data_IF_144558335169
#
_entry.id   IF_144558335169
#
_cell.length_a   1.000
_cell.length_b   1.000
_cell.length_c   1.000
_cell.angle_alpha   90.00
_cell.angle_beta   90.00
_cell.angle_gamma   90.00
#
_symmetry.space_group_name_H-M   'P 1'
#
loop_
_entity.id
_entity.type
_entity.pdbx_description
1 polymer ?
#
# COMPACT_ATOMS: atom_id res chain seq x y z
N UNK A 1 -11.60 -0.95 1.10
CA UNK A 1 -10.81 -1.56 0.74
C UNK A 1 -10.60 -1.37 -0.91
N UNK A 2 -9.40 -1.01 -1.73
CA UNK A 2 -9.17 -0.62 -2.99
C UNK A 2 -8.32 -2.12 -3.73
N UNK A 3 -8.10 -2.36 -4.82
CA UNK A 3 -7.97 -3.46 -5.64
C UNK A 3 -7.37 -4.78 -4.67
N UNK A 4 -8.22 -5.06 -3.78
CA UNK A 4 -7.99 -5.99 -2.86
C UNK A 4 -8.70 -7.21 -3.29
N UNK A 5 -8.65 -8.74 -2.87
CA UNK A 5 -6.71 -8.98 -2.49
C UNK A 5 -5.53 -8.89 -3.15
N UNK A 6 -5.35 -8.66 -4.15
CA UNK A 6 -4.62 -9.28 -4.98
C UNK A 6 -3.43 -7.98 -5.59
N UNK A 7 -4.28 -6.88 -5.83
CA UNK A 7 -3.27 -5.18 -5.80
C UNK A 7 -3.18 -5.15 -7.15
N UNK A 8 -3.92 -6.17 -8.07
CA UNK A 8 -3.19 -6.49 -9.74
C UNK A 8 -4.03 -5.73 -10.39
N UNK A 9 -5.17 -5.34 -9.99
CA UNK A 9 -5.86 -4.18 -10.91
C UNK A 9 -5.02 -2.98 -11.56
N UNK A 10 -5.74 -2.30 -12.88
CA UNK A 10 -5.11 -1.58 -13.54
C UNK A 10 -4.81 -0.14 -12.30
N UNK A 11 -4.05 0.70 -12.45
CA UNK A 11 -4.23 2.37 -11.93
C UNK A 11 -5.52 2.59 -11.72
N UNK A 12 -6.34 3.00 -12.56
CA UNK A 12 -7.22 3.99 -13.00
C UNK A 12 -8.53 3.30 -12.27
N UNK A 13 -8.41 1.92 -12.24
CA UNK A 13 -9.79 0.99 -12.12
C UNK A 13 -9.50 1.58 -10.50
N UNK A 14 -8.58 1.23 -9.39
CA UNK A 14 -8.09 1.29 -8.14
C UNK A 14 -8.21 2.51 -7.41
N UNK A 15 -8.21 3.97 -8.43
CA UNK A 15 -8.12 5.66 -8.73
C UNK A 15 -10.12 5.60 -8.33
N UNK A 16 -10.79 4.82 -9.02
CA UNK A 16 -11.48 5.14 -9.54
C UNK A 16 -12.49 4.38 -8.49
N UNK A 17 -12.58 3.06 -8.00
CA UNK A 17 -12.66 2.12 -6.86
C UNK A 17 -12.38 3.31 -5.37
N UNK A 18 -11.54 4.05 -4.97
CA UNK A 18 -10.87 4.89 -4.23
C UNK A 18 -12.41 6.19 -4.10
N UNK A 19 -12.56 6.57 -5.21
CA UNK A 19 -13.76 7.68 -5.09
C UNK A 19 -14.95 6.96 -5.30
N UNK A 20 -15.70 6.20 -5.58
CA UNK A 20 -17.09 5.41 -5.52
C UNK A 20 -16.75 5.29 -3.70
N UNK A 21 -15.74 4.64 -3.02
CA UNK A 21 -15.66 3.80 -1.57
C UNK A 21 -16.19 5.46 -0.45
N UNK A 22 -15.23 6.47 -1.29
CA UNK A 22 -15.26 7.68 -0.38
C UNK A 22 -16.78 8.12 -0.87
N UNK A 23 -17.23 8.18 -1.64
CA UNK A 23 -18.75 8.91 -2.25
C UNK A 23 -19.70 7.67 -1.54
N UNK A 24 -19.45 7.01 -1.12
CA UNK A 24 -20.27 5.69 -0.43
C UNK A 24 -20.15 5.99 0.92
N UNK A 25 -18.88 6.74 1.51
CA UNK A 25 -19.07 7.29 2.79
C UNK A 25 -17.64 7.00 3.82
N UNK A 26 -17.04 6.06 3.22
CA UNK A 26 -15.68 5.93 3.44
C UNK A 26 -14.54 6.90 4.02
N UNK A 27 -14.27 7.01 5.27
CA UNK A 27 -13.43 8.16 6.14
C UNK A 27 -12.05 7.37 6.03
N UNK A 28 -11.49 6.34 5.54
CA UNK A 28 -10.41 6.08 4.92
C UNK A 28 -10.43 4.56 4.02
N UNK A 29 -9.09 4.64 3.16
CA UNK A 29 -8.79 3.54 2.21
C UNK A 29 -7.96 2.82 2.30
N UNK A 30 -7.65 1.29 2.40
CA UNK A 30 -6.93 0.67 2.68
C UNK A 30 -6.46 0.20 0.89
N UNK A 31 -5.49 0.35 0.50
CA UNK A 31 -4.86 -0.24 -1.20
C UNK A 31 -4.00 -1.27 -1.04
N UNK A 32 -4.17 -2.34 -1.62
CA UNK A 32 -3.19 -3.32 -2.50
C UNK A 32 -2.38 -3.25 -2.64
N UNK A 33 -0.80 -3.01 -2.58
CA UNK A 33 0.34 -2.79 -3.44
C UNK A 33 0.04 -3.89 -4.78
N UNK A 34 0.80 -3.42 -5.77
CA UNK A 34 1.10 -4.56 -6.91
C UNK A 34 2.53 -5.22 -6.90
N UNK A 35 2.18 -6.23 -5.68
CA UNK A 35 3.36 -7.38 -5.93
C UNK A 35 3.81 -7.72 -6.77
N UNK A 36 3.21 -7.78 -8.01
CA UNK A 36 3.78 -8.22 -9.47
C UNK A 36 4.83 -6.95 -9.83
N UNK A 37 4.74 -5.89 -9.13
CA UNK A 37 5.83 -4.84 -9.88
C UNK A 37 6.91 -4.91 -9.26
N UNK A 38 6.44 -5.38 -7.90
CA UNK A 38 7.72 -5.23 -6.87
C UNK A 38 8.75 -6.24 -6.88
N UNK A 39 8.24 -7.54 -7.63
CA UNK A 39 9.34 -8.28 -7.91
C UNK A 39 9.24 -8.55 -9.33
N UNK A 40 9.07 -7.31 -9.86
CA UNK A 40 9.87 -7.05 -10.83
C UNK A 40 10.40 -5.88 -11.67
N UNK A 41 10.89 -5.43 -10.22
CA UNK A 41 11.46 -4.24 -10.09
C UNK A 41 10.96 -3.04 -10.92
N UNK A 42 9.83 -3.10 -11.03
CA UNK A 42 9.09 -1.91 -11.79
C UNK A 42 8.64 -1.00 -10.58
N UNK A 43 9.84 -0.29 -9.75
CA UNK A 43 9.63 0.67 -8.78
C UNK A 43 8.64 1.73 -9.03
N UNK A 44 9.18 2.27 -9.96
CA UNK A 44 8.22 3.74 -10.23
C UNK A 44 6.99 3.13 -10.80
N UNK A 45 6.48 2.31 -11.58
CA UNK A 45 5.34 2.18 -11.33
C UNK A 45 4.31 1.57 -10.14
N UNK A 46 4.68 1.11 -9.31
CA UNK A 46 4.38 1.18 -8.01
C UNK A 46 4.34 2.19 -7.15
N UNK A 47 5.02 3.33 -7.21
CA UNK A 47 5.01 4.64 -6.86
C UNK A 47 3.90 5.14 -7.88
N UNK A 48 3.71 5.16 -8.86
CA UNK A 48 2.71 6.14 -9.64
C UNK A 48 1.69 5.22 -9.54
N UNK A 49 1.63 3.94 -8.99
CA UNK A 49 -0.32 3.58 -8.32
C UNK A 49 -0.60 3.71 -7.31
N UNK A 50 0.42 4.27 -5.90
CA UNK A 50 -0.18 4.56 -5.02
C UNK A 50 -0.01 5.84 -4.83
N UNK A 51 0.53 6.78 -5.66
CA UNK A 51 0.26 8.31 -5.94
C UNK A 51 -1.22 8.19 -6.59
N UNK A 52 -1.33 8.06 -7.71
CA UNK A 52 -2.51 7.75 -8.23
C UNK A 52 -3.81 7.54 -7.30
N UNK A 53 -3.90 6.37 -6.37
CA UNK A 53 -4.93 6.31 -5.18
C UNK A 53 -5.07 7.24 -4.21
N UNK A 54 -3.74 8.34 -3.88
CA UNK A 54 -3.58 8.72 -2.97
C UNK A 54 -4.12 10.22 -3.70
N UNK A 55 -3.87 10.40 -4.51
CA UNK A 55 -4.35 11.95 -5.24
C UNK A 55 -6.05 11.66 -5.17
N UNK A 56 -6.28 10.33 -5.31
CA UNK A 56 -8.46 10.31 -5.53
C UNK A 56 -8.32 10.19 -3.96
N UNK A 57 -7.91 10.16 -3.01
CA UNK A 57 -8.61 9.74 -1.65
C UNK A 57 -8.42 11.59 -1.20
N UNK A 58 -8.79 12.43 -1.90
CA UNK A 58 -8.28 13.46 -2.30
C UNK A 58 -9.09 14.15 -0.44
N UNK A 59 -7.82 13.91 0.32
CA UNK A 59 -7.43 14.21 1.70
C UNK A 59 -8.30 12.93 2.95
N UNK A 60 -8.54 12.15 2.46
CA UNK A 60 -9.36 11.00 2.80
C UNK A 60 -7.69 9.91 3.41
N UNK A 61 -7.63 9.55 4.79
CA UNK A 61 -6.74 9.12 4.77
C UNK A 61 -6.40 7.35 4.14
N UNK A 62 -4.75 7.56 3.60
CA UNK A 62 -4.66 6.24 2.80
C UNK A 62 -3.62 5.40 3.32
N UNK A 63 -4.22 4.06 3.67
CA UNK A 63 -2.86 2.84 3.72
C UNK A 63 -2.58 1.80 2.65
N UNK A 64 -1.47 1.73 2.50
CA UNK A 64 -1.15 0.71 1.80
C UNK A 64 -0.61 -0.64 2.15
N UNK A 65 -1.79 -1.67 1.64
CA UNK A 65 -1.28 -2.93 2.28
C UNK A 65 0.13 -3.71 1.46
N UNK A 66 1.02 -3.88 1.87
CA UNK A 66 2.26 -4.46 0.96
C UNK A 66 2.26 -5.98 1.07
N UNK A 67 1.14 -6.33 1.90
CA UNK A 67 1.45 -8.02 1.73
C UNK A 67 2.76 -8.50 1.80
N UNK A 68 3.69 -8.43 3.42
CA UNK A 68 4.84 -8.97 3.62
C UNK A 68 5.16 -10.01 3.23
N UNK A 69 4.56 -10.88 3.80
CA UNK A 69 4.67 -12.72 3.65
C UNK A 69 4.93 -13.01 1.81
N UNK A 70 4.98 -11.94 0.96
CA UNK A 70 5.32 -12.52 0.09
C UNK A 70 6.85 -11.23 -0.75
N UNK A 71 7.08 -10.44 -0.18
CA UNK A 71 8.26 -9.76 -0.01
C UNK A 71 9.47 -9.96 0.89
N UNK A 72 10.14 -10.12 0.43
CA UNK A 72 11.78 -9.64 0.84
C UNK A 72 11.86 -8.44 1.90
N UNK A 73 12.54 -8.66 2.58
CA UNK A 73 13.09 -7.46 4.06
C UNK A 73 13.37 -5.95 3.03
N UNK A 74 14.09 -6.04 2.38
CA UNK A 74 15.00 -5.24 0.81
C UNK A 74 13.45 -4.43 0.29
N UNK A 75 12.28 -5.40 0.17
CA UNK A 75 11.31 -4.51 -0.94
C UNK A 75 10.28 -3.97 -0.17
N UNK A 76 10.18 -4.54 1.45
CA UNK A 76 9.55 -3.94 2.28
C UNK A 76 9.90 -2.88 2.45
N UNK A 77 11.19 -2.33 2.59
CA UNK A 77 11.75 -1.11 3.33
C UNK A 77 11.75 -0.06 1.97
N UNK A 78 12.22 -0.86 0.56
CA UNK A 78 11.50 0.44 -0.63
C UNK A 78 10.17 0.95 -0.86
N UNK A 79 9.24 -0.20 -0.14
CA UNK A 79 7.96 0.52 -0.23
C UNK A 79 7.42 1.14 0.45
N UNK A 80 7.88 0.97 1.83
CA UNK A 80 8.06 1.53 2.99
C UNK A 80 8.61 3.00 2.64
N UNK A 81 9.92 3.18 2.33
CA UNK A 81 10.24 4.71 1.64
C UNK A 81 9.40 5.25 0.49
N UNK A 82 9.34 4.52 -0.80
CA UNK A 82 8.16 4.93 -1.27
C UNK A 82 7.18 5.66 -1.18
N UNK A 83 6.62 5.12 0.14
CA UNK A 83 5.33 5.38 0.95
C UNK A 83 5.26 7.00 1.62
N UNK A 84 6.49 7.12 2.34
CA UNK A 84 7.44 7.84 3.07
C UNK A 84 7.60 8.80 1.90
N UNK A 85 8.00 9.01 0.84
CA UNK A 85 8.54 9.62 -0.02
C UNK A 85 7.14 10.84 -0.59
N UNK A 86 6.10 10.20 -1.09
CA UNK A 86 4.81 10.48 -1.65
C UNK A 86 3.86 10.89 -0.57
N UNK A 87 4.22 10.86 0.67
CA UNK A 87 3.48 11.36 2.20
C UNK A 87 2.16 10.37 2.22
N UNK A 88 2.41 8.90 1.69
CA UNK A 88 1.26 8.43 2.67
C UNK A 88 1.31 7.86 3.97
N UNK A 89 0.50 8.42 4.89
CA UNK A 89 0.07 8.24 6.22
C UNK A 89 0.36 6.58 6.76
N UNK A 90 -0.30 5.57 6.35
CA UNK A 90 -0.03 4.13 6.93
C UNK A 90 0.47 3.66 5.68
N UNK A 91 1.31 2.09 6.34
CA UNK A 91 1.67 0.97 5.64
C UNK A 91 1.14 -0.16 6.21
N UNK A 92 0.77 -0.82 5.87
CA UNK A 92 -0.32 -2.41 6.32
C UNK A 92 0.41 -3.59 6.07
N UNK A 93 0.63 -4.45 6.70
CA UNK A 93 1.66 -5.41 6.53
C UNK A 93 0.83 -6.37 5.55
N UNK A 94 -0.40 -6.54 5.42
CA UNK A 94 -1.00 -8.08 5.06
C UNK A 94 -2.39 -7.80 4.82
N UNK A 95 -2.87 -8.53 3.95
CA UNK A 95 -4.71 -8.89 3.55
C UNK A 95 -5.05 -9.73 3.95
N UNK A 96 -4.67 -11.07 4.76
CA UNK A 96 -5.19 -11.95 5.51
C UNK A 96 -5.56 -13.19 4.45
N UNK A 97 -5.13 -12.85 3.35
CA UNK A 97 -5.86 -13.46 2.25
C UNK A 97 -4.81 -14.70 1.15
N UNK A 98 -3.38 -14.18 2.07
CA UNK A 98 -2.17 -14.85 1.54
C UNK A 98 -1.58 -15.88 2.64
N UNK A 99 -0.63 -16.55 2.45
CA UNK A 99 -0.11 -17.64 3.21
C UNK A 99 0.22 -17.62 4.47
N UNK A 100 0.26 -16.14 5.12
CA UNK A 100 0.82 -15.35 6.62
C UNK A 100 0.32 -14.12 6.53
N UNK A 101 0.06 -13.58 7.97
CA UNK A 101 -0.15 -12.31 8.60
C UNK A 101 0.86 -11.41 8.88
N UNK A 102 1.05 -10.92 9.78
CA UNK A 102 1.81 -10.27 10.44
C UNK A 102 2.68 -10.66 11.45
N UNK A 103 3.80 -10.28 11.44
CA UNK A 103 5.15 -10.83 11.95
C UNK A 103 5.57 -9.66 12.39
N UNK A 104 5.96 -9.95 13.90
CA UNK A 104 6.37 -8.87 14.84
C UNK A 104 7.71 -8.29 14.17
N UNK A 105 8.70 -8.89 13.26
CA UNK A 105 9.86 -9.05 12.36
C UNK A 105 9.36 -7.46 11.75
N UNK A 106 8.44 -7.96 10.88
CA UNK A 106 8.07 -7.06 9.65
C UNK A 106 7.38 -6.07 10.23
N UNK A 107 6.99 -5.84 10.94
CA UNK A 107 6.14 -4.12 11.64
C UNK A 107 7.65 -3.43 12.58
N UNK A 108 8.43 -4.05 13.47
CA UNK A 108 9.60 -3.12 13.67
C UNK A 108 10.08 -3.01 12.31
N UNK A 109 10.53 -3.81 11.62
CA UNK A 109 11.21 -3.24 10.21
C UNK A 109 10.21 -2.16 9.30
N UNK A 110 9.15 -2.21 9.14
CA UNK A 110 8.55 -1.39 8.52
C UNK A 110 8.44 0.17 9.24
N UNK A 111 8.41 0.06 10.50
CA UNK A 111 8.27 0.82 11.26
C UNK A 111 9.80 2.16 11.65
N UNK A 112 10.96 1.03 11.37
CA UNK A 112 12.04 1.63 11.17
C UNK A 112 12.33 2.08 9.83
N UNK A 113 11.27 1.85 8.58
CA UNK A 113 11.79 2.35 7.95
C UNK A 113 11.11 3.72 7.49
N UNK A 114 10.20 3.71 8.20
CA UNK A 114 8.85 5.18 8.52
C UNK A 114 9.55 5.78 9.50
N UNK A 115 10.28 7.20 8.99
CA UNK A 115 10.96 7.70 10.51
C UNK A 115 9.57 8.91 10.84
N UNK A 116 8.49 8.78 10.84
CA UNK A 116 7.49 9.25 12.07
C UNK A 116 7.67 8.29 13.37
N UNK A 117 7.64 8.61 14.52
CA UNK A 117 6.75 8.34 15.44
C UNK A 117 5.96 8.77 16.14
N UNK A 118 5.05 7.90 16.50
CA UNK A 118 4.04 7.94 17.14
C UNK A 118 2.31 8.22 16.63
#
# INVERSE_FOLDING_TARGET
>A
MVGFPLGANLTSVKAFETQEAIKAGANEIDMVINVGWIKSNKWQAVKDDIQAVLNACNGVPLKVILETCLLTKDEIIKACEICKEIGVAFVKTSTGFSKGGALVEDVALMKKSLVILV
#
